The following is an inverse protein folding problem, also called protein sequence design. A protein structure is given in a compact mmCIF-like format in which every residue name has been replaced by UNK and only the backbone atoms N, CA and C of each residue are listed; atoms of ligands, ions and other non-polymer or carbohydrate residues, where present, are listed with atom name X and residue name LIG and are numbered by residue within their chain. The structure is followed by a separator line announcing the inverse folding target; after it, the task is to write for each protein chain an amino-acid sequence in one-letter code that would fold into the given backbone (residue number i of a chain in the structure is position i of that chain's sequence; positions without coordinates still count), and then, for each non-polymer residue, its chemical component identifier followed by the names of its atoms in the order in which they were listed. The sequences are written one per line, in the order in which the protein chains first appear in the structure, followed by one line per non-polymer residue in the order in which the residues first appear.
data_IF_906365383491
#
_entry.id   IF_906365383491
#
_cell.length_a   1.000
_cell.length_b   1.000
_cell.length_c   1.000
_cell.angle_alpha   90.00
_cell.angle_beta   90.00
_cell.angle_gamma   90.00
#
_symmetry.space_group_name_H-M   'P 1'
#
loop_
_entity.id
_entity.type
_entity.pdbx_description
1 polymer ?
#
# COMPACT_ATOMS: atom_id res chain seq x y z
N UNK A 1 15.97 -16.26 -32.83
CA UNK A 1 14.72 -16.06 -33.08
C UNK A 1 13.84 -15.78 -32.02
N UNK A 2 13.38 -16.29 -31.02
CA UNK A 2 12.35 -15.93 -30.28
C UNK A 2 12.43 -14.37 -29.41
N UNK A 3 13.44 -13.92 -29.17
CA UNK A 3 13.88 -12.76 -29.29
C UNK A 3 13.11 -11.46 -29.56
N UNK A 4 13.10 -11.65 -31.32
CA UNK A 4 12.93 -11.03 -32.36
C UNK A 4 11.15 -11.70 -32.60
N UNK A 5 10.70 -12.41 -32.38
CA UNK A 5 9.28 -12.44 -32.34
C UNK A 5 8.52 -11.74 -31.27
N UNK A 6 9.12 -11.49 -30.02
CA UNK A 6 8.61 -10.79 -28.68
C UNK A 6 9.16 -9.80 -28.44
N UNK A 7 10.01 -9.19 -29.67
CA UNK A 7 10.68 -7.75 -29.62
C UNK A 7 11.92 -7.56 -28.38
N UNK A 8 12.45 -8.85 -28.11
CA UNK A 8 13.24 -8.91 -27.15
C UNK A 8 14.68 -8.88 -27.82
N UNK A 9 15.68 -8.12 -27.88
CA UNK A 9 17.22 -8.38 -28.34
C UNK A 9 17.97 -8.75 -27.28
N UNK A 10 18.14 -8.65 -26.23
CA UNK A 10 18.69 -8.81 -25.31
C UNK A 10 19.42 -10.60 -24.86
N UNK A 11 20.66 -10.40 -24.67
CA UNK A 11 21.81 -11.47 -24.82
C UNK A 11 21.51 -12.05 -22.89
N UNK A 12 20.38 -11.92 -22.39
CA UNK A 12 20.66 -12.34 -20.69
C UNK A 12 21.87 -11.95 -20.21
N UNK A 13 21.43 -12.08 -18.89
CA UNK A 13 22.48 -12.12 -17.88
C UNK A 13 23.44 -13.20 -17.55
N UNK A 14 23.61 -14.19 -18.43
CA UNK A 14 24.06 -15.01 -17.97
C UNK A 14 23.65 -16.22 -16.98
N UNK A 15 25.08 -16.85 -16.11
CA UNK A 15 24.74 -17.09 -14.85
C UNK A 15 24.31 -16.65 -14.04
N UNK A 16 23.61 -15.03 -14.08
CA UNK A 16 23.06 -14.68 -13.19
C UNK A 16 21.51 -14.20 -13.64
N UNK A 17 21.27 -14.75 -14.19
CA UNK A 17 19.81 -15.25 -15.13
C UNK A 17 18.83 -16.48 -14.58
N UNK A 18 17.97 -16.66 -14.26
CA UNK A 18 17.46 -17.45 -13.34
C UNK A 18 15.70 -17.32 -14.01
N UNK A 19 15.23 -18.56 -14.17
CA UNK A 19 13.85 -18.87 -14.29
C UNK A 19 13.16 -19.34 -12.77
N UNK A 20 11.73 -19.00 -12.98
CA UNK A 20 11.03 -19.71 -11.82
C UNK A 20 10.92 -21.23 -11.78
N UNK A 21 10.97 -22.32 -10.86
CA UNK A 21 10.75 -23.50 -11.44
C UNK A 21 9.94 -24.06 -10.59
N UNK A 22 9.03 -25.32 -10.63
CA UNK A 22 8.25 -26.22 -9.79
C UNK A 22 8.46 -25.90 -8.22
N UNK A 23 7.37 -24.85 -8.08
CA UNK A 23 7.82 -25.00 -6.00
C UNK A 23 7.66 -23.34 -5.82
N UNK A 24 8.19 -22.79 -7.07
CA UNK A 24 8.45 -21.19 -6.68
C UNK A 24 6.93 -20.27 -6.85
N UNK A 25 5.34 -21.26 -7.39
CA UNK A 25 4.62 -20.55 -7.55
C UNK A 25 3.99 -19.86 -6.57
N UNK A 26 3.67 -18.58 -6.48
CA UNK A 26 3.10 -17.50 -5.59
C UNK A 26 4.39 -16.12 -4.77
N UNK A 27 5.50 -17.06 -5.31
CA UNK A 27 7.02 -16.38 -4.65
C UNK A 27 7.22 -15.06 -5.63
N UNK A 28 8.03 -13.95 -4.94
CA UNK A 28 7.69 -12.59 -5.56
C UNK A 28 8.41 -12.53 -6.68
N UNK A 29 8.32 -11.61 -7.99
CA UNK A 29 9.20 -10.52 -8.50
C UNK A 29 9.50 -9.29 -8.02
N UNK A 30 10.64 -8.95 -7.69
CA UNK A 30 11.04 -8.00 -7.22
C UNK A 30 11.64 -6.72 -7.97
N UNK A 31 11.35 -5.74 -8.37
CA UNK A 31 12.33 -4.32 -8.96
C UNK A 31 12.41 -3.75 -7.81
N UNK A 32 13.32 -2.91 -7.93
CA UNK A 32 14.01 -1.73 -6.71
C UNK A 32 13.85 -2.37 -5.34
N UNK A 33 13.80 -3.60 -5.04
CA UNK A 33 13.22 -3.90 -3.55
C UNK A 33 11.37 -3.60 -3.48
N UNK A 34 10.88 -3.72 -4.72
CA UNK A 34 9.42 -3.56 -4.85
C UNK A 34 8.76 -4.67 -5.32
N UNK A 35 7.45 -5.39 -4.69
CA UNK A 35 7.13 -6.74 -5.34
C UNK A 35 6.11 -6.03 -6.99
N UNK A 36 6.94 -6.57 -7.63
CA UNK A 36 6.17 -6.24 -9.42
C UNK A 36 5.29 -7.08 -9.76
N UNK A 37 5.58 -8.20 -9.34
CA UNK A 37 5.00 -9.98 -10.06
C UNK A 37 5.03 -10.83 -8.64
N UNK A 38 3.78 -11.79 -9.06
CA UNK A 38 3.72 -12.89 -8.89
C UNK A 38 4.32 -14.05 -9.63
N UNK A 39 5.10 -15.02 -9.52
CA UNK A 39 5.16 -16.57 -9.86
C UNK A 39 4.13 -16.98 -10.10
N UNK A 40 3.63 -17.46 -11.52
CA UNK A 40 2.27 -18.29 -11.96
C UNK A 40 2.87 -19.03 -12.62
N UNK A 41 3.61 -19.24 -13.70
CA UNK A 41 3.59 -20.70 -14.49
C UNK A 41 5.00 -20.31 -15.49
N UNK A 42 5.38 -21.76 -15.54
CA UNK A 42 6.61 -21.50 -16.55
C UNK A 42 6.06 -22.34 -17.88
N UNK A 43 6.54 -22.30 -18.86
CA UNK A 43 5.59 -22.76 -20.09
C UNK A 43 7.13 -23.56 -20.82
N UNK A 44 7.42 -24.46 -22.02
CA UNK A 44 7.62 -24.63 -22.91
C UNK A 44 7.24 -24.40 -24.63
N UNK A 45 7.98 -23.32 -25.23
CA UNK A 45 7.13 -22.80 -26.74
C UNK A 45 7.15 -24.29 -27.19
N UNK A 46 5.77 -24.53 -27.93
CA UNK A 46 5.85 -25.71 -28.76
C UNK A 46 4.63 -24.98 -30.14
N UNK A 47 5.45 -26.12 -31.29
CA UNK A 47 4.82 -25.49 -32.39
C UNK A 47 5.74 -24.65 -33.19
N UNK A 48 6.79 -24.51 -33.13
CA UNK A 48 7.94 -23.30 -33.52
C UNK A 48 8.60 -24.36 -34.37
N UNK A 49 8.93 -23.90 -35.63
CA UNK A 49 10.44 -24.84 -36.55
C UNK A 49 11.57 -25.31 -35.66
N UNK A 50 12.00 -24.74 -34.65
CA UNK A 50 13.23 -24.69 -33.83
C UNK A 50 12.54 -24.39 -32.36
N UNK A 51 12.79 -25.51 -31.66
CA UNK A 51 12.19 -25.66 -30.06
C UNK A 51 13.29 -25.46 -29.64
N UNK A 52 13.75 -23.80 -29.01
CA UNK A 52 14.50 -23.54 -28.09
C UNK A 52 15.01 -24.10 -26.78
N UNK A 53 14.32 -24.94 -26.49
CA UNK A 53 14.03 -25.70 -24.90
C UNK A 53 15.54 -26.59 -25.58
N UNK A 54 16.48 -26.72 -24.48
CA UNK A 54 17.78 -27.56 -24.99
C UNK A 54 17.44 -28.78 -24.12
N UNK A 55 16.66 -29.07 -23.81
CA UNK A 55 15.95 -30.82 -23.44
C UNK A 55 15.05 -31.48 -23.51
N UNK A 56 13.96 -30.54 -24.11
CA UNK A 56 12.62 -31.01 -23.68
C UNK A 56 12.04 -31.35 -22.65
N UNK A 57 12.52 -31.14 -21.75
CA UNK A 57 11.63 -30.80 -19.89
C UNK A 57 10.98 -29.70 -19.55
N UNK A 58 10.28 -29.91 -18.99
CA UNK A 58 9.90 -28.07 -18.44
C UNK A 58 11.01 -28.42 -16.58
N UNK A 59 11.61 -27.85 -16.84
CA UNK A 59 12.66 -27.71 -15.22
C UNK A 59 13.52 -26.38 -15.68
N UNK A 60 13.34 -25.30 -16.22
CA UNK A 60 13.48 -23.63 -16.23
C UNK A 60 14.97 -23.85 -16.84
N UNK A 61 15.13 -24.65 -17.39
CA UNK A 61 16.11 -24.66 -18.43
C UNK A 61 16.40 -23.60 -19.69
N UNK A 62 16.98 -23.41 -20.35
CA UNK A 62 17.64 -22.15 -21.56
C UNK A 62 16.17 -22.56 -22.75
N UNK A 63 15.67 -21.99 -22.80
CA UNK A 63 13.96 -21.74 -23.91
C UNK A 63 12.87 -21.99 -23.52
N UNK A 64 13.25 -21.88 -21.98
CA UNK A 64 11.31 -21.88 -21.34
C UNK A 64 11.10 -20.18 -21.34
N UNK A 65 10.02 -20.37 -20.82
CA UNK A 65 9.04 -18.93 -20.63
C UNK A 65 8.84 -18.87 -19.46
N UNK A 66 9.26 -18.17 -18.35
CA UNK A 66 8.68 -18.03 -17.10
C UNK A 66 7.33 -16.65 -16.91
N UNK A 67 6.19 -17.03 -16.47
CA UNK A 67 5.27 -15.84 -16.01
C UNK A 67 4.92 -15.09 -15.19
N UNK A 68 4.32 -14.47 -14.74
CA UNK A 68 4.34 -13.47 -13.60
C UNK A 68 3.31 -12.42 -13.64
N UNK A 69 2.38 -13.31 -12.69
CA UNK A 69 1.33 -12.23 -12.50
C UNK A 69 1.37 -10.64 -12.26
N UNK A 70 1.22 -9.56 -12.59
CA UNK A 70 1.92 -8.44 -12.40
C UNK A 70 0.88 -7.87 -11.42
N UNK A 71 1.68 -7.54 -10.47
CA UNK A 71 1.04 -6.83 -9.16
C UNK A 71 0.36 -5.60 -9.14
N UNK A 72 0.78 -5.09 -10.02
CA UNK A 72 0.26 -3.54 -10.51
C UNK A 72 -1.15 -3.64 -11.22
N UNK A 73 -1.30 -4.51 -11.60
CA UNK A 73 -2.85 -4.70 -12.41
C UNK A 73 -3.92 -5.28 -11.00
N UNK A 74 -4.11 -5.30 -10.50
CA UNK A 74 -4.66 -5.11 -9.18
C UNK A 74 -4.10 -4.53 -8.22
N UNK A 75 -4.02 -3.68 -8.24
CA UNK A 75 -3.62 -2.61 -6.79
C UNK A 75 -4.77 -1.86 -6.14
N UNK A 76 -6.03 -1.50 -7.06
CA UNK A 76 -7.51 -1.41 -6.62
C UNK A 76 -8.15 -2.41 -5.62
N UNK A 77 -7.62 -3.45 -5.93
CA UNK A 77 -7.87 -4.60 -5.21
C UNK A 77 -7.71 -5.01 -3.96
N UNK A 78 -5.80 -4.63 -3.74
CA UNK A 78 -5.13 -4.70 -3.22
C UNK A 78 -5.31 -4.16 -1.95
N UNK A 79 -5.57 -2.75 -2.22
CA UNK A 79 -5.84 -1.61 -1.15
C UNK A 79 -7.39 -2.12 -0.35
N UNK A 80 -7.77 -2.18 -1.58
CA UNK A 80 -9.68 -2.16 -1.04
C UNK A 80 -9.64 -3.56 -0.22
N UNK A 81 -8.72 -4.47 -0.37
CA UNK A 81 -8.79 -5.51 0.38
C UNK A 81 -7.78 -5.27 1.40
N UNK A 82 -6.98 -4.51 1.81
CA UNK A 82 -6.18 -4.08 3.07
C UNK A 82 -7.19 -3.57 3.80
N UNK A 83 -7.94 -2.22 3.52
CA UNK A 83 -8.65 -1.80 4.08
C UNK A 83 -10.09 -2.58 5.00
N UNK A 84 -10.23 -3.50 4.47
CA UNK A 84 -11.29 -4.85 4.69
C UNK A 84 -10.58 -5.27 6.22
N UNK A 85 -9.69 -4.86 6.21
CA UNK A 85 -8.60 -5.18 7.71
C UNK A 85 -8.39 -4.49 8.54
N UNK A 86 -8.84 -3.24 8.54
CA UNK A 86 -9.13 -2.12 9.22
C UNK A 86 -10.18 -3.06 10.76
N UNK A 87 -9.76 -2.79 12.10
CA UNK A 87 -10.93 -2.78 13.23
C UNK A 87 -11.56 -1.82 13.35
N UNK A 88 -13.09 -2.19 12.95
CA UNK A 88 -13.90 -1.29 13.64
C UNK A 88 -13.80 0.12 13.02
N UNK A 89 -13.88 0.01 11.06
CA UNK A 89 -13.56 1.58 10.82
C UNK A 89 -14.68 2.37 10.69
N UNK A 90 -14.75 3.35 10.95
CA UNK A 90 -15.89 4.14 11.38
C UNK A 90 -16.83 4.16 9.88
N UNK A 91 -17.85 4.35 9.95
CA UNK A 91 -18.88 3.90 8.97
C UNK A 91 -19.29 5.18 8.01
N UNK A 92 -19.30 6.45 9.31
CA UNK A 92 -19.32 7.68 8.10
C UNK A 92 -18.24 9.09 8.64
N UNK A 93 -17.89 9.73 8.22
CA UNK A 93 -17.47 10.68 8.06
C UNK A 93 -18.07 11.61 9.95
N UNK A 94 -18.93 11.56 10.02
CA UNK A 94 -19.92 12.07 11.62
C UNK A 94 -19.31 11.08 12.64
N UNK A 95 -19.25 9.81 12.36
CA UNK A 95 -18.42 8.98 13.20
C UNK A 95 -17.07 8.64 13.64
N UNK A 96 -16.61 9.10 12.77
CA UNK A 96 -14.59 9.79 13.13
C UNK A 96 -14.56 10.59 14.22
N UNK A 97 -13.92 9.79 14.80
CA UNK A 97 -13.32 10.11 16.76
C UNK A 97 -11.75 11.10 16.38
N UNK A 98 -12.17 11.67 17.02
CA UNK A 98 -10.61 13.18 16.96
C UNK A 98 -10.19 12.68 18.12
N UNK A 99 -10.47 11.77 18.78
CA UNK A 99 -9.56 11.43 20.47
C UNK A 99 -10.14 9.98 20.79
N UNK A 100 -8.50 9.45 20.97
CA UNK A 100 -8.20 8.45 21.18
C UNK A 100 -7.54 7.97 22.62
N UNK A 101 -8.30 7.31 23.32
CA UNK A 101 -7.69 6.18 24.38
C UNK A 101 -6.55 5.81 24.18
N UNK A 102 -5.64 5.97 24.98
CA UNK A 102 -4.00 5.37 24.71
C UNK A 102 -4.30 3.48 25.13
N UNK A 103 -4.65 3.00 25.99
CA UNK A 103 -4.69 2.19 26.41
C UNK A 103 -2.97 1.54 27.14
N UNK A 104 -3.51 0.65 27.62
CA UNK A 104 -1.89 -0.36 28.29
C UNK A 104 -1.47 -1.05 27.56
N UNK A 105 -2.05 -1.80 26.31
CA UNK A 105 -1.03 -3.00 25.79
C UNK A 105 -1.35 -2.88 24.51
N UNK A 106 0.05 -2.85 23.43
CA UNK A 106 -0.86 -3.39 22.36
C UNK A 106 -0.60 -2.01 21.36
N UNK A 107 -1.63 -1.82 20.09
CA UNK A 107 -2.29 -0.65 19.35
C UNK A 107 -3.43 -0.34 19.16
N UNK A 108 -3.81 0.85 19.06
CA UNK A 108 -5.37 1.14 18.77
C UNK A 108 -5.43 2.45 17.47
N UNK A 109 -5.70 1.09 16.81
CA UNK A 109 -6.06 2.71 15.15
C UNK A 109 -6.98 3.71 15.95
N UNK A 110 -6.73 4.78 15.02
CA UNK A 110 -7.45 5.81 15.10
C UNK A 110 -7.43 6.54 13.49
N UNK A 111 -8.77 6.87 12.67
CA UNK A 111 -9.17 7.07 11.52
C UNK A 111 -8.99 8.47 11.43
N UNK A 112 -8.51 8.89 10.01
CA UNK A 112 -8.58 10.13 9.34
C UNK A 112 -9.50 9.69 8.10
N UNK A 113 -10.85 10.66 7.76
CA UNK A 113 -11.79 10.21 6.60
C UNK A 113 -10.86 11.57 5.89
N UNK A 114 -10.76 10.99 4.70
CA UNK A 114 -10.42 11.50 3.42
C UNK A 114 -11.55 11.70 2.49
N UNK A 115 -12.49 12.43 1.70
CA UNK A 115 -13.34 12.54 1.19
C UNK A 115 -13.20 13.68 -0.11
N UNK A 116 -13.63 12.66 -1.20
CA UNK A 116 -13.84 13.96 -2.96
C UNK A 116 -15.23 15.37 -1.52
N UNK A 117 -15.22 16.14 -2.29
CA UNK A 117 -16.31 16.98 -2.47
C UNK A 117 -16.41 17.61 -3.55
N UNK A 118 -17.77 16.77 -4.05
CA UNK A 118 -17.90 17.26 -5.45
C UNK A 118 -17.84 16.08 -6.69
N UNK A 119 -18.29 16.19 -7.48
CA UNK A 119 -18.44 15.17 -8.40
C UNK A 119 -16.72 15.36 -9.24
N UNK A 120 -16.69 13.79 -9.84
CA UNK A 120 -15.65 13.25 -10.87
C UNK A 120 -15.87 13.82 -12.51
N UNK A 121 -14.87 14.61 -12.90
CA UNK A 121 -15.27 14.96 -14.53
C UNK A 121 -15.69 13.88 -14.99
N UNK A 122 -14.47 12.69 -14.72
CA UNK A 122 -14.64 11.57 -15.24
C UNK A 122 -14.71 10.60 -14.22
N UNK A 123 -16.04 9.72 -14.50
CA UNK A 123 -16.18 9.01 -13.36
C UNK A 123 -15.36 7.32 -12.99
N UNK A 124 -14.45 7.18 -14.48
CA UNK A 124 -13.08 6.37 -14.51
C UNK A 124 -12.30 6.92 -13.54
N UNK A 125 -11.93 8.19 -13.18
CA UNK A 125 -10.35 8.99 -12.63
C UNK A 125 -10.30 8.27 -11.52
N UNK A 126 -9.23 7.92 -11.12
CA UNK A 126 -8.82 7.14 -10.02
C UNK A 126 -8.34 8.86 -9.41
N UNK A 127 -8.59 9.48 -7.90
CA UNK A 127 -8.10 10.30 -7.40
C UNK A 127 -7.21 10.04 -6.28
N UNK A 128 -6.07 10.63 -6.21
CA UNK A 128 -4.76 10.38 -5.33
C UNK A 128 -4.37 11.62 -4.73
N UNK A 129 -4.40 11.68 -3.68
CA UNK A 129 -3.53 11.92 -2.53
C UNK A 129 -2.34 11.51 -1.69
N UNK A 130 -0.62 12.03 -1.75
CA UNK A 130 -0.18 11.73 -0.83
C UNK A 130 -0.47 12.08 0.70
N UNK A 131 0.21 11.50 1.66
CA UNK A 131 0.09 11.74 3.04
C UNK A 131 0.89 11.24 4.18
N UNK A 132 1.40 12.17 4.85
CA UNK A 132 1.94 11.64 5.98
C UNK A 132 1.62 12.14 7.63
N UNK A 133 1.97 11.03 8.73
CA UNK A 133 2.10 12.03 9.98
C UNK A 133 2.65 12.80 10.49
N UNK A 134 2.83 13.67 11.43
CA UNK A 134 3.66 14.62 11.41
C UNK A 134 3.14 15.15 13.09
N UNK A 135 4.37 14.88 13.88
CA UNK A 135 4.50 15.35 15.70
C UNK A 135 3.91 16.44 16.02
N UNK A 136 2.79 16.22 16.78
CA UNK A 136 2.65 17.65 17.70
C UNK A 136 3.43 17.40 19.06
N UNK A 137 2.63 17.40 20.08
CA UNK A 137 3.03 17.04 21.14
C UNK A 137 3.33 15.59 21.65
N UNK A 138 2.67 14.78 20.96
CA UNK A 138 2.90 13.19 20.58
C UNK A 138 3.68 13.08 19.75
N UNK A 139 4.87 11.99 19.93
CA UNK A 139 6.09 11.67 19.12
C UNK A 139 6.10 10.05 18.60
N UNK A 140 6.23 10.06 17.41
CA UNK A 140 6.30 9.19 16.34
C UNK A 140 7.27 8.11 17.21
N UNK A 141 7.01 6.56 17.35
CA UNK A 141 8.13 5.90 17.79
C UNK A 141 7.69 5.51 19.39
N UNK A 142 6.69 6.66 19.86
CA UNK A 142 6.00 6.80 21.26
C UNK A 142 5.07 6.47 21.48
N UNK A 143 4.29 7.46 21.04
CA UNK A 143 3.22 7.63 21.31
C UNK A 143 1.93 6.75 20.44
N UNK A 144 2.97 6.52 19.01
CA UNK A 144 1.66 6.36 18.10
C UNK A 144 2.86 5.73 16.65
N UNK A 145 2.58 5.01 15.43
CA UNK A 145 3.91 4.51 14.28
C UNK A 145 3.43 5.52 13.53
N UNK A 146 4.76 6.20 12.71
CA UNK A 146 3.90 6.89 11.73
C UNK A 146 4.15 6.27 10.52
N UNK A 147 3.11 7.00 9.78
CA UNK A 147 2.29 6.61 8.50
C UNK A 147 2.92 7.58 7.37
N UNK A 148 3.40 6.78 6.23
CA UNK A 148 3.40 7.67 4.78
C UNK A 148 2.62 7.09 4.03
N UNK A 149 2.39 7.86 2.50
CA UNK A 149 1.89 6.96 1.50
C UNK A 149 1.12 7.73 0.64
N UNK A 150 0.73 7.38 -0.41
CA UNK A 150 -0.39 7.57 -1.55
C UNK A 150 -1.82 6.69 -1.17
N UNK A 151 -2.68 7.88 -0.42
CA UNK A 151 -4.10 7.04 -1.21
C UNK A 151 -4.99 7.44 -1.80
N UNK A 152 -5.34 6.43 -2.43
CA UNK A 152 -5.83 6.35 -3.55
C UNK A 152 -7.52 5.91 -3.21
N UNK A 153 -8.53 6.95 -4.23
CA UNK A 153 -9.79 7.09 -4.52
C UNK A 153 -10.47 6.62 -5.22
N UNK A 154 -10.87 5.34 -5.43
CA UNK A 154 -11.11 4.93 -6.95
C UNK A 154 -12.34 5.30 -7.39
N UNK A 155 -12.92 4.58 -8.56
CA UNK A 155 -14.26 5.04 -9.42
C UNK A 155 -15.10 5.49 -8.37
N UNK A 156 -15.26 4.23 -7.70
CA UNK A 156 -16.71 3.43 -7.30
C UNK A 156 -16.53 4.09 -5.54
N UNK A 157 -15.66 4.72 -5.49
CA UNK A 157 -15.30 5.36 -3.92
C UNK A 157 -15.67 6.88 -4.17
N UNK A 158 -15.80 7.59 -2.90
CA UNK A 158 -15.96 8.76 -1.97
C UNK A 158 -15.20 9.68 -1.16
N UNK A 159 -14.59 8.28 -0.98
CA UNK A 159 -14.27 8.68 0.34
C UNK A 159 -12.53 7.45 0.29
N UNK A 160 -11.43 7.87 1.27
CA UNK A 160 -10.70 6.49 1.92
C UNK A 160 -10.53 7.00 2.91
N UNK A 161 -10.02 5.92 3.96
CA UNK A 161 -9.30 6.25 5.25
C UNK A 161 -8.04 6.07 5.38
N UNK A 162 -7.14 6.47 5.95
CA UNK A 162 -5.80 6.18 6.73
C UNK A 162 -6.03 5.86 8.14
N UNK A 163 -5.15 5.21 8.33
CA UNK A 163 -5.30 4.38 10.04
C UNK A 163 -3.81 4.74 9.94
N UNK A 164 -4.07 5.41 11.57
CA UNK A 164 -2.71 5.60 12.06
C UNK A 164 -2.84 4.39 13.59
N UNK A 165 -2.17 3.70 13.42
CA UNK A 165 -1.81 3.16 15.09
C UNK A 165 -1.14 3.63 16.43
N UNK A 166 -2.64 4.23 16.91
CA UNK A 166 -1.57 4.50 18.94
C UNK A 166 -0.99 3.55 19.25
N UNK A 167 0.23 3.38 19.90
CA UNK A 167 0.87 3.13 20.80
C UNK A 167 0.80 2.96 22.44
N UNK A 168 -0.08 2.13 23.03
CA UNK A 168 -0.27 1.60 24.31
C UNK A 168 0.79 2.13 25.29
N UNK A 169 0.93 2.07 26.09
CA UNK A 169 1.57 1.99 27.33
C UNK A 169 1.11 2.00 28.41
N UNK A 170 1.93 2.31 29.64
CA UNK A 170 1.39 2.44 31.30
C UNK A 170 2.20 3.87 31.89
N UNK A 171 2.72 4.88 31.16
CA UNK A 171 3.30 6.13 31.51
C UNK A 171 2.36 6.96 31.93
N UNK A 172 1.97 7.77 32.73
CA UNK A 172 1.15 8.70 32.85
C UNK A 172 1.35 10.22 32.17
N UNK A 173 1.17 10.20 31.43
CA UNK A 173 1.33 11.83 30.71
C UNK A 173 0.38 12.70 30.55
N UNK A 174 0.25 13.66 29.96
CA UNK A 174 -0.88 14.61 29.46
C UNK A 174 -0.74 14.19 28.00
N UNK A 175 -2.22 14.48 28.11
CA UNK A 175 -3.31 14.41 26.56
C UNK A 175 -2.48 14.96 25.48
N UNK A 176 -1.92 14.13 24.07
CA UNK A 176 -1.46 14.96 23.20
C UNK A 176 -1.49 14.83 22.11
N UNK A 177 -1.27 15.26 20.81
CA UNK A 177 -1.50 15.51 19.89
C UNK A 177 -0.71 15.04 18.63
N UNK A 178 -1.12 14.61 17.86
CA UNK A 178 -0.55 14.69 16.57
C UNK A 178 -1.29 14.75 15.19
N UNK A 179 -0.30 15.42 14.10
CA UNK A 179 -1.44 15.47 12.88
C UNK A 179 -1.03 14.58 11.60
N UNK A 180 -2.66 14.64 10.74
CA UNK A 180 -2.63 13.87 9.02
C UNK A 180 -1.87 15.37 8.33
N UNK A 181 -1.02 15.00 7.32
CA UNK A 181 -0.63 16.21 6.38
C UNK A 181 -1.23 15.27 5.21
N UNK A 182 -1.77 15.82 4.37
CA UNK A 182 -2.60 15.58 2.74
C UNK A 182 -1.81 16.57 2.28
N UNK A 183 -1.30 16.18 0.39
CA UNK A 183 -0.40 16.79 -0.11
C UNK A 183 -0.88 16.65 -1.64
N UNK A 184 -0.22 17.53 -2.37
CA UNK A 184 0.08 16.26 -3.48
C UNK A 184 -0.96 15.75 -4.47
N UNK A 185 -2.13 16.48 -4.44
CA UNK A 185 -3.87 16.11 -5.43
C UNK A 185 -3.56 15.67 -6.69
N UNK A 186 -3.55 14.74 -6.97
CA UNK A 186 -4.07 14.06 -8.55
C UNK A 186 -5.33 14.20 -8.79
N UNK A 187 -5.93 15.00 -9.93
CA UNK A 187 -7.20 14.70 -10.36
C UNK A 187 -7.99 15.28 -9.60
N UNK A 188 -7.39 16.12 -8.51
CA UNK A 188 -8.57 16.79 -7.58
C UNK A 188 -7.42 18.07 -7.18
N UNK A 189 -8.07 18.78 -6.26
CA UNK A 189 -7.40 20.06 -5.39
C UNK A 189 -8.03 20.29 -4.21
N UNK A 190 -7.21 20.84 -3.33
CA UNK A 190 -7.98 21.75 -2.12
C UNK A 190 -9.10 22.48 -2.11
N UNK A 191 -9.18 23.58 -3.20
CA UNK A 191 -9.46 24.42 -3.21
C UNK A 191 -9.05 25.60 -2.88
N UNK A 192 -9.23 26.84 -3.34
CA UNK A 192 -9.21 27.85 -2.61
C UNK A 192 -7.05 28.31 -2.79
N UNK A 193 -6.40 27.75 -3.59
CA UNK A 193 -5.29 27.62 -3.77
C UNK A 193 -4.38 26.94 -2.66
N UNK A 194 -5.05 26.00 -2.20
CA UNK A 194 -4.43 25.05 -1.14
C UNK A 194 -3.45 24.61 -1.74
N UNK A 195 -2.54 24.06 -1.01
CA UNK A 195 -1.60 23.02 -1.23
C UNK A 195 -1.19 21.58 -0.13
N UNK A 196 -2.22 22.01 0.62
CA UNK A 196 -2.17 20.94 1.80
C UNK A 196 -2.98 21.07 2.58
N UNK A 197 -3.79 20.25 3.45
CA UNK A 197 -4.43 20.57 4.73
C UNK A 197 -4.19 19.22 5.23
N UNK A 198 -4.15 20.07 6.58
CA UNK A 198 -4.05 19.29 8.30
C UNK A 198 -5.24 19.13 9.04
N UNK A 199 -4.87 17.61 9.30
CA UNK A 199 -5.85 17.21 10.24
C UNK A 199 -5.52 16.61 11.47
N UNK A 200 -5.81 16.68 12.73
CA UNK A 200 -5.52 16.57 13.89
C UNK A 200 -5.94 15.28 14.70
N UNK A 201 -5.21 14.69 15.79
CA UNK A 201 -6.12 13.95 16.44
C UNK A 201 -4.95 13.95 17.67
N UNK A 202 -6.28 13.63 19.00
CA UNK A 202 -5.67 13.80 20.53
C UNK A 202 -5.79 12.33 20.89
N UNK A 203 -4.32 12.08 21.36
CA UNK A 203 -4.67 11.00 22.53
C UNK A 203 -4.50 11.20 23.66
N UNK A 204 -5.92 10.83 24.33
CA UNK A 204 -5.98 10.61 25.64
C UNK A 204 -5.51 9.62 26.68
N UNK A 205 -4.13 9.89 27.32
CA UNK A 205 -3.92 9.37 28.26
C UNK A 205 -4.89 8.67 29.31
N UNK A 206 -4.62 7.37 29.70
CA UNK A 206 -5.15 6.73 30.52
C UNK A 206 -4.78 6.35 32.02
N UNK A 207 -3.48 6.41 31.88
CA UNK A 207 -2.69 6.07 33.53
C UNK A 207 -2.59 7.26 34.55
N UNK A 208 -3.19 6.74 35.08
CA UNK A 208 -3.58 7.85 36.52
C UNK A 208 -2.05 7.69 36.87
N UNK A 209 -2.27 9.38 37.22
CA UNK A 209 -0.94 9.80 38.69
C UNK A 209 -1.49 9.16 39.86
N UNK A 210 -0.46 8.27 39.94
CA UNK A 210 -0.81 7.70 41.50
C UNK A 210 -0.17 8.78 42.52
N UNK A 211 -0.96 9.86 43.23
CA UNK A 211 -0.50 10.28 44.61
C UNK A 211 -0.06 9.53 45.58
N UNK A 212 1.26 8.95 46.09
CA UNK A 212 1.16 7.91 47.25
C UNK A 212 1.13 9.03 48.34
#
# INVERSE_FOLDING_TARGET
ALGALVGINGLGLGSSEGLISKGDSGGPACIDSLVAGIASYTSRPSGLDAVPDINGLSDSSFGEIAAWQRVSAYQQWIDQSLRTLYPNPPASQAAVQKTVVETNVGTTPVYFWVQLNGYRIDPNIIVSVDYKTRNGTALSGQDYIATQGTLKIYPNEDHALVAVEIIADNLPEADETFYLDVFNPINANFGNGLVQLTAVRTIVNDDGWFWG
#
